data_IF_014968249384
#
_entry.id   IF_014968249384
#
_cell.length_a   1.000
_cell.length_b   1.000
_cell.length_c   1.000
_cell.angle_alpha   90.00
_cell.angle_beta   90.00
_cell.angle_gamma   90.00
#
_symmetry.space_group_name_H-M   'P 1'
#
loop_
_entity.id
_entity.type
_entity.pdbx_description
1 polymer ?
#
# COMPACT_ATOMS: atom_id res chain seq x y z
N UNK A 1 11.23 -17.44 22.22
CA UNK A 1 11.13 -17.94 20.88
C UNK A 1 9.71 -17.05 20.46
N UNK A 2 10.22 -16.24 19.60
CA UNK A 2 8.57 -15.23 19.05
C UNK A 2 7.41 -15.75 17.97
N UNK A 3 6.62 -15.93 18.23
CA UNK A 3 5.87 -16.32 16.81
C UNK A 3 5.25 -15.48 16.47
N UNK A 4 4.63 -15.81 15.15
CA UNK A 4 4.74 -14.22 13.82
C UNK A 4 3.82 -15.35 13.45
N UNK A 5 2.56 -14.87 12.69
CA UNK A 5 1.29 -15.64 11.84
C UNK A 5 1.18 -14.30 10.99
N UNK A 6 1.24 -15.07 9.63
CA UNK A 6 1.57 -14.83 8.22
C UNK A 6 2.85 -14.31 8.10
N UNK A 7 3.06 -14.43 7.18
CA UNK A 7 4.58 -14.80 6.39
C UNK A 7 4.06 -13.67 4.86
N UNK A 8 3.53 -12.88 5.23
CA UNK A 8 3.40 -12.31 3.85
C UNK A 8 4.41 -11.31 4.09
N UNK A 9 5.02 -9.72 2.98
CA UNK A 9 6.00 -9.29 3.29
C UNK A 9 6.02 -8.36 4.38
N UNK A 10 5.41 -7.62 5.54
CA UNK A 10 5.29 -7.67 6.23
C UNK A 10 5.50 -8.56 7.17
N UNK A 11 4.91 -9.84 7.53
CA UNK A 11 5.65 -10.84 8.78
C UNK A 11 6.71 -11.35 8.03
N UNK A 12 7.17 -11.33 7.40
CA UNK A 12 8.74 -11.89 6.53
C UNK A 12 9.74 -10.90 7.11
N UNK A 13 9.48 -9.72 6.66
CA UNK A 13 10.42 -8.26 7.09
C UNK A 13 10.62 -8.19 8.58
N UNK A 14 9.31 -8.32 8.75
CA UNK A 14 9.67 -8.22 10.69
C UNK A 14 10.28 -9.31 11.41
N UNK A 15 10.31 -10.75 10.67
CA UNK A 15 10.90 -12.00 11.43
C UNK A 15 12.52 -11.47 11.02
N UNK A 16 13.04 -11.13 10.03
CA UNK A 16 14.11 -10.66 9.74
C UNK A 16 14.71 -9.52 10.51
N UNK A 17 14.21 -9.05 11.07
CA UNK A 17 14.69 -7.83 11.78
C UNK A 17 14.73 -8.29 13.57
N UNK A 18 13.36 -9.05 13.70
CA UNK A 18 13.78 -9.35 14.99
C UNK A 18 14.89 -10.77 15.18
N UNK A 19 14.82 -11.49 14.11
CA UNK A 19 16.26 -12.30 14.32
C UNK A 19 17.43 -12.05 14.72
N UNK A 20 17.85 -10.67 13.61
CA UNK A 20 18.86 -9.96 13.91
C UNK A 20 19.15 -9.18 15.17
N UNK A 21 18.08 -9.00 15.89
CA UNK A 21 18.28 -8.34 17.14
C UNK A 21 18.52 -9.79 18.72
N UNK A 22 18.59 -11.18 18.19
CA UNK A 22 19.34 -12.32 18.16
C UNK A 22 18.07 -13.06 18.90
N UNK A 23 16.43 -12.67 18.25
CA UNK A 23 15.77 -13.43 18.86
C UNK A 23 15.40 -14.67 17.57
N UNK A 24 14.47 -16.17 18.41
CA UNK A 24 14.18 -16.98 18.09
C UNK A 24 13.04 -16.80 17.44
N UNK A 25 12.57 -17.15 15.95
CA UNK A 25 11.23 -16.73 15.14
C UNK A 25 10.87 -17.94 14.78
N UNK A 26 9.80 -18.57 15.43
CA UNK A 26 8.35 -19.38 14.41
C UNK A 26 7.54 -18.57 13.28
N UNK A 27 7.82 -18.49 12.29
CA UNK A 27 6.88 -17.91 11.22
C UNK A 27 5.94 -18.78 10.89
N UNK A 28 4.57 -19.06 11.03
CA UNK A 28 3.59 -19.39 10.85
C UNK A 28 2.65 -19.09 9.34
N UNK A 29 2.55 -19.61 7.92
CA UNK A 29 1.87 -19.12 7.00
C UNK A 29 0.71 -20.23 6.76
N UNK A 30 -0.52 -19.71 5.87
CA UNK A 30 -1.70 -20.86 5.72
C UNK A 30 -1.20 -21.12 4.20
N UNK A 31 -0.74 -20.40 3.30
CA UNK A 31 -0.30 -21.10 1.99
C UNK A 31 0.70 -21.58 2.06
N UNK A 32 1.24 -22.14 0.56
CA UNK A 32 2.03 -23.24 0.76
C UNK A 32 3.95 -22.49 0.14
N UNK A 33 4.52 -22.85 0.22
CA UNK A 33 5.60 -22.02 0.29
C UNK A 33 5.86 -21.60 -1.03
N UNK A 34 5.59 -19.84 -1.45
CA UNK A 34 6.52 -19.50 -2.53
C UNK A 34 7.37 -19.86 -3.52
N UNK A 35 8.97 -20.01 -2.86
CA UNK A 35 9.77 -21.00 -3.17
C UNK A 35 9.30 -21.66 -4.03
N UNK A 36 7.92 -22.83 -3.78
CA UNK A 36 8.04 -23.66 -4.85
C UNK A 36 7.57 -24.07 -5.71
N UNK A 37 8.33 -24.15 -7.14
CA UNK A 37 7.83 -24.27 -8.42
C UNK A 37 5.95 -24.19 -8.97
N UNK A 38 5.42 -25.16 -7.76
CA UNK A 38 4.16 -25.83 -7.53
C UNK A 38 2.85 -24.25 -6.82
N UNK A 39 3.55 -23.72 -6.39
CA UNK A 39 2.91 -22.97 -5.58
C UNK A 39 1.92 -22.32 -6.37
N UNK A 40 1.04 -22.40 -7.07
CA UNK A 40 0.04 -21.16 -7.76
C UNK A 40 0.12 -19.58 -6.98
N UNK A 41 1.53 -18.68 -8.34
CA UNK A 41 1.27 -17.67 -8.14
C UNK A 41 -0.25 -17.31 -8.00
N UNK A 42 -0.42 -17.05 -6.62
CA UNK A 42 -1.83 -16.17 -6.57
C UNK A 42 -1.52 -14.73 -7.34
N UNK A 43 -3.05 -14.41 -7.61
CA UNK A 43 -2.77 -13.41 -8.16
C UNK A 43 -2.11 -12.17 -7.54
N UNK A 44 -1.21 -11.65 -8.14
CA UNK A 44 -0.63 -10.07 -7.97
C UNK A 44 -0.67 -8.85 -8.12
N UNK A 45 -0.98 -7.94 -7.48
CA UNK A 45 -1.43 -6.84 -7.42
C UNK A 45 -0.03 -6.41 -7.44
N UNK A 46 0.41 -5.65 -8.02
CA UNK A 46 1.67 -4.58 -8.35
C UNK A 46 1.68 -3.98 -6.84
N UNK A 47 2.47 -3.50 -6.09
CA UNK A 47 2.96 -3.20 -5.04
C UNK A 47 3.69 -1.66 -5.89
N UNK A 48 3.54 -0.81 -5.20
CA UNK A 48 4.63 0.70 -5.64
C UNK A 48 4.86 1.32 -4.16
N UNK A 49 6.18 0.51 -4.31
CA UNK A 49 7.07 0.78 -3.38
C UNK A 49 7.78 2.31 -3.19
N UNK A 50 8.15 3.02 -2.50
CA UNK A 50 8.19 4.03 -1.94
C UNK A 50 9.18 4.56 -0.91
N UNK A 51 9.70 5.81 -1.05
CA UNK A 51 10.80 5.82 0.17
C UNK A 51 10.88 5.22 1.43
N UNK A 52 10.03 5.04 2.35
CA UNK A 52 9.62 4.28 3.12
C UNK A 52 10.29 3.70 3.60
N UNK A 53 9.07 2.18 2.25
CA UNK A 53 9.39 1.01 2.19
C UNK A 53 11.15 0.82 1.97
N UNK A 54 11.27 1.30 1.03
CA UNK A 54 13.30 1.10 0.43
C UNK A 54 13.92 1.42 1.76
N UNK A 55 13.53 2.64 2.37
CA UNK A 55 14.04 2.36 3.97
C UNK A 55 14.23 1.42 4.95
N UNK A 56 13.07 0.81 4.86
CA UNK A 56 12.98 -0.20 5.94
C UNK A 56 13.41 -1.50 5.29
N UNK A 57 13.63 -1.76 4.27
CA UNK A 57 14.44 -3.00 3.37
C UNK A 57 16.00 -2.77 3.69
N UNK A 58 16.81 -1.27 3.29
CA UNK A 58 17.62 -0.96 3.75
C UNK A 58 18.18 -0.90 5.33
N UNK A 59 16.92 -0.62 6.03
CA UNK A 59 17.57 -1.10 7.64
C UNK A 59 17.70 -2.57 7.80
N UNK A 60 16.77 -3.50 7.25
CA UNK A 60 16.76 -4.87 7.40
C UNK A 60 17.51 -5.16 6.44
N UNK A 61 18.56 -4.67 5.79
CA UNK A 61 20.07 -5.04 4.57
C UNK A 61 19.39 -6.34 3.92
N UNK A 62 18.34 -5.56 3.13
CA UNK A 62 17.75 -6.60 2.60
C UNK A 62 17.20 -6.39 1.03
N UNK A 63 17.47 -4.60 0.66
CA UNK A 63 17.64 -4.12 -0.70
C UNK A 63 17.77 -4.45 -1.47
N UNK A 64 19.47 -5.18 -1.59
CA UNK A 64 19.76 -5.35 -2.41
C UNK A 64 19.18 -6.57 -3.52
N UNK A 65 18.71 -8.00 -2.51
CA UNK A 65 17.99 -9.08 -2.59
C UNK A 65 17.05 -8.17 -3.66
N UNK A 66 16.46 -7.53 -3.65
CA UNK A 66 14.79 -6.78 -3.47
C UNK A 66 14.60 -6.21 -5.29
N UNK A 67 16.11 -5.27 -5.21
CA UNK A 67 16.40 -4.00 -6.53
C UNK A 67 16.19 -4.58 -7.53
N UNK A 68 16.12 -5.93 -8.07
CA UNK A 68 16.46 -6.34 -9.33
C UNK A 68 15.06 -6.65 -9.61
N UNK A 69 13.98 -6.47 -8.85
CA UNK A 69 12.84 -6.82 -9.48
C UNK A 69 12.26 -5.37 -9.24
N UNK A 70 12.59 -4.37 -8.97
CA UNK A 70 11.76 -3.16 -8.68
C UNK A 70 11.93 -2.51 -10.60
N UNK A 71 10.83 -1.75 -10.61
CA UNK A 71 10.90 -0.74 -12.31
C UNK A 71 10.38 0.16 -11.53
N UNK A 72 11.39 1.78 -12.36
CA UNK A 72 11.17 2.83 -11.51
C UNK A 72 9.87 3.76 -12.65
N UNK A 73 8.98 4.16 -12.02
CA UNK A 73 7.94 5.01 -12.14
C UNK A 73 8.45 6.39 -12.07
N UNK A 74 8.52 7.28 -12.73
CA UNK A 74 8.76 8.82 -12.69
C UNK A 74 7.54 9.49 -12.57
N UNK A 75 5.97 9.17 -12.66
CA UNK A 75 4.91 9.91 -13.00
C UNK A 75 3.98 9.03 -13.34
N UNK A 76 2.39 9.59 -13.90
CA UNK A 76 1.61 8.97 -14.24
C UNK A 76 1.53 9.31 -15.24
N UNK A 77 0.95 8.47 -16.38
CA UNK A 77 0.96 8.97 -17.44
C UNK A 77 -1.43 8.88 -17.41
N UNK A 78 -1.68 9.80 -17.55
CA UNK A 78 -2.60 9.78 -18.04
C UNK A 78 -3.66 9.93 -19.31
N UNK A 79 -4.76 9.11 -19.31
CA UNK A 79 -5.04 8.70 -20.58
C UNK A 79 -6.74 8.87 -20.83
N UNK A 80 -6.58 10.19 -21.31
CA UNK A 80 -8.23 10.80 -21.39
C UNK A 80 -8.79 10.15 -22.30
N UNK A 81 -10.32 10.46 -22.61
CA UNK A 81 -11.53 9.67 -23.26
C UNK A 81 -11.21 9.54 -24.90
N UNK A 82 -11.00 10.76 -25.29
CA UNK A 82 -10.49 11.45 -26.16
C UNK A 82 -8.94 10.54 -27.00
N UNK A 83 -8.72 9.78 -26.19
CA UNK A 83 -7.00 9.16 -26.74
C UNK A 83 -5.58 9.43 -26.20
N UNK A 84 -5.96 11.18 -25.82
CA UNK A 84 -4.72 12.13 -25.74
C UNK A 84 -4.13 11.46 -24.52
N UNK A 85 -3.07 12.07 -24.05
CA UNK A 85 -1.83 11.38 -23.11
C UNK A 85 -1.24 12.88 -22.54
N UNK A 86 -1.52 13.02 -21.17
CA UNK A 86 -0.84 13.67 -20.25
C UNK A 86 0.31 13.36 -19.11
N UNK A 87 1.80 13.60 -19.04
CA UNK A 87 2.35 13.16 -18.20
C UNK A 87 2.18 13.99 -17.06
N UNK A 88 2.13 13.20 -15.90
CA UNK A 88 2.17 14.01 -14.34
C UNK A 88 3.60 13.76 -13.59
N UNK A 89 4.67 14.31 -13.43
CA UNK A 89 5.88 13.79 -12.80
C UNK A 89 5.62 13.50 -11.17
N UNK A 90 5.78 12.84 -10.62
CA UNK A 90 5.68 12.56 -9.37
C UNK A 90 6.43 13.70 -8.31
N UNK A 91 7.67 13.91 -8.91
CA UNK A 91 8.56 14.71 -8.15
C UNK A 91 9.26 15.60 -9.38
N UNK A 92 10.35 16.62 -8.24
CA UNK A 92 10.86 17.49 -9.48
C UNK A 92 12.57 16.83 -9.81
N UNK A 93 13.35 16.00 -8.62
CA UNK A 93 14.16 15.45 -8.77
C UNK A 93 14.86 13.90 -9.13
N UNK A 94 15.76 13.58 -9.79
CA UNK A 94 16.03 12.57 -10.18
C UNK A 94 15.74 11.42 -9.61
N UNK A 95 15.89 11.17 -8.24
CA UNK A 95 16.22 10.22 -7.22
C UNK A 95 14.34 10.13 -6.62
N UNK A 96 13.27 11.21 -7.09
CA UNK A 96 12.15 11.17 -6.92
C UNK A 96 11.19 10.34 -7.70
N UNK A 97 11.46 8.70 -7.21
CA UNK A 97 10.68 7.77 -8.43
C UNK A 97 10.18 6.80 -7.39
N UNK A 98 9.07 6.10 -7.42
CA UNK A 98 8.85 5.28 -7.46
C UNK A 98 8.87 3.82 -8.23
N UNK A 99 8.64 2.81 -7.39
CA UNK A 99 8.94 1.45 -7.97
C UNK A 99 7.73 0.41 -7.60
N UNK A 100 7.45 0.58 -9.24
CA UNK A 100 6.27 -1.14 -9.64
C UNK A 100 7.27 -2.30 -8.92
N UNK A 101 6.48 -3.29 -8.41
CA UNK A 101 7.09 -4.19 -7.84
C UNK A 101 6.13 -5.60 -7.67
N UNK A 102 5.56 -6.53 -8.37
CA UNK A 102 4.93 -7.57 -7.90
C UNK A 102 4.85 -8.09 -6.34
N UNK A 103 4.34 -8.39 -5.87
CA UNK A 103 3.81 -8.44 -4.62
C UNK A 103 4.27 -10.02 -3.91
N UNK A 104 3.99 -11.01 -4.92
CA UNK A 104 4.66 -12.09 -5.39
C UNK A 104 6.60 -12.37 -5.16
N UNK A 105 6.62 -11.38 -6.04
CA UNK A 105 8.10 -11.47 -6.40
C UNK A 105 8.78 -10.93 -5.05
N UNK A 106 8.38 -9.82 -4.09
CA UNK A 106 8.63 -9.00 -3.30
C UNK A 106 8.73 -9.95 -1.97
N UNK A 107 7.47 -10.56 -1.51
CA UNK A 107 7.52 -11.64 -0.75
C UNK A 107 8.15 -13.18 -1.04
N UNK A 108 8.62 -13.52 -1.80
CA UNK A 108 9.39 -14.58 -2.33
C UNK A 108 10.76 -14.03 -1.68
N UNK A 109 11.41 -13.00 -2.29
CA UNK A 109 12.60 -12.62 -1.91
C UNK A 109 12.68 -12.22 -0.45
N UNK A 110 11.49 -11.41 0.29
CA UNK A 110 11.84 -11.98 1.59
C UNK A 110 12.19 -13.12 2.09
N UNK A 111 10.75 -14.04 2.43
CA UNK A 111 11.07 -15.61 2.37
C UNK A 111 12.74 -15.79 2.04
N UNK A 112 13.17 -15.46 1.21
CA UNK A 112 14.71 -16.86 0.65
C UNK A 112 15.25 -16.26 1.61
N UNK A 113 15.42 -14.30 1.70
CA UNK A 113 16.22 -13.74 3.03
C UNK A 113 15.91 -14.63 4.37
N UNK A 114 15.07 -14.49 4.97
CA UNK A 114 14.50 -15.62 6.12
C UNK A 114 14.72 -16.64 6.33
N UNK A 115 14.97 -17.69 5.40
CA UNK A 115 15.05 -18.86 5.14
C UNK A 115 16.85 -19.22 5.45
N UNK A 116 17.50 -18.11 5.13
CA UNK A 116 18.88 -18.37 5.50
C UNK A 116 19.78 -18.02 6.11
N UNK A 117 18.64 -17.62 7.71
CA UNK A 117 18.91 -16.53 8.99
C UNK A 117 18.50 -18.02 9.46
N UNK A 118 19.36 -18.66 10.19
CA UNK A 118 19.48 -19.65 11.36
C UNK A 118 17.98 -19.85 12.26
N UNK A 119 17.94 -18.62 12.96
CA UNK A 119 16.91 -18.39 13.78
C UNK A 119 15.59 -18.29 13.57
N UNK A 120 15.09 -18.35 12.19
CA UNK A 120 13.84 -18.52 11.49
C UNK A 120 13.43 -19.95 11.23
N UNK A 121 11.79 -20.64 11.86
CA UNK A 121 11.37 -21.14 11.79
C UNK A 121 10.34 -20.96 10.64
N UNK A 122 10.25 -21.57 9.25
CA UNK A 122 9.34 -21.32 8.47
C UNK A 122 8.85 -22.63 8.46
N UNK A 123 6.91 -22.39 8.75
CA UNK A 123 6.00 -23.28 8.62
C UNK A 123 5.13 -23.03 7.82
N UNK A 124 4.82 -23.31 6.50
CA UNK A 124 4.11 -22.83 5.45
C UNK A 124 2.69 -24.48 5.46
N UNK A 125 1.93 -23.56 5.03
CA UNK A 125 0.42 -24.64 5.31
C UNK A 125 -0.02 -24.33 7.01
N UNK A 126 0.61 -23.36 7.79
CA UNK A 126 0.20 -23.34 9.04
C UNK A 126 -0.70 -22.37 9.15
N UNK A 127 -1.89 -23.07 9.43
CA UNK A 127 -3.18 -21.63 9.95
C UNK A 127 -3.42 -20.92 10.88
N UNK A 128 -3.55 -19.90 11.47
CA UNK A 128 -3.94 -19.62 12.77
C UNK A 128 -5.65 -19.97 12.80
N UNK A 129 -6.03 -20.27 13.90
CA UNK A 129 -7.12 -20.72 14.13
C UNK A 129 -8.03 -19.78 15.13
N UNK A 130 -7.47 -20.21 16.46
CA UNK A 130 -8.22 -19.18 17.51
C UNK A 130 -7.03 -19.33 19.02
N UNK A 131 -7.24 -18.39 19.16
CA UNK A 131 -6.25 -17.54 20.89
C UNK A 131 -6.81 -18.07 22.01
N UNK A 132 -6.59 -18.47 23.37
CA UNK A 132 -6.71 -18.72 24.54
C UNK A 132 -6.03 -17.63 25.29
N UNK A 133 -6.41 -16.06 25.33
CA UNK A 133 -5.95 -15.33 26.37
C UNK A 133 -5.78 -15.61 27.61
N UNK A 134 -6.22 -17.13 28.63
CA UNK A 134 -6.03 -17.18 29.85
C UNK A 134 -5.33 -18.22 29.98
N UNK A 135 -5.07 -19.17 29.15
CA UNK A 135 -4.00 -20.16 28.69
C UNK A 135 -2.74 -19.45 28.36
N UNK A 136 -2.64 -18.50 27.70
CA UNK A 136 -1.48 -17.61 27.23
C UNK A 136 -1.76 -18.37 26.13
N UNK A 137 -2.32 -18.92 25.16
CA UNK A 137 -1.62 -20.31 23.85
C UNK A 137 -3.00 -19.61 22.74
N UNK A 138 -1.99 -20.13 21.86
CA UNK A 138 -2.67 -19.65 19.94
C UNK A 138 -3.00 -21.59 19.92
N UNK A 139 -3.69 -22.00 18.80
CA UNK A 139 -4.08 -22.27 17.92
C UNK A 139 -3.61 -22.69 16.63
N UNK A 140 -2.63 -23.49 15.89
CA UNK A 140 -2.05 -23.40 14.61
C UNK A 140 -2.57 -24.90 14.22
N UNK A 141 -2.95 -24.60 13.09
CA UNK A 141 -4.04 -26.06 12.45
C UNK A 141 -2.61 -26.08 11.06
N UNK A 142 -1.86 -27.11 11.24
CA UNK A 142 -0.90 -28.07 10.45
C UNK A 142 -2.04 -28.30 8.97
N UNK A 143 -2.21 -27.68 7.74
CA UNK A 143 -2.47 -28.12 6.94
C UNK A 143 -2.48 -29.56 6.47
N UNK A 144 -0.85 -29.54 6.48
CA UNK A 144 -1.03 -30.90 5.90
C UNK A 144 -0.96 -32.26 6.56
N UNK A 145 -1.08 -32.40 7.73
CA UNK A 145 -1.05 -33.47 8.47
C UNK A 145 -2.44 -33.08 9.09
N UNK A 146 -3.42 -32.35 8.89
CA UNK A 146 -4.59 -32.24 9.56
C UNK A 146 -4.73 -31.70 11.12
N UNK A 147 -3.83 -31.52 11.62
CA UNK A 147 -3.45 -31.75 13.62
C UNK A 147 -3.03 -30.11 14.08
N UNK A 148 -3.39 -29.84 14.98
CA UNK A 148 -3.60 -28.95 15.74
C UNK A 148 -2.28 -28.90 16.40
N UNK A 149 -1.93 -27.75 16.80
CA UNK A 149 -0.42 -27.76 17.23
C UNK A 149 -0.85 -26.34 18.28
N UNK A 150 -0.34 -26.35 19.40
CA UNK A 150 -0.81 -24.89 20.55
C UNK A 150 0.88 -24.37 20.57
N UNK A 151 0.71 -23.16 20.67
CA UNK A 151 1.86 -22.50 20.68
C UNK A 151 1.51 -21.70 21.56
N UNK A 152 2.83 -21.10 22.59
CA UNK A 152 2.65 -19.90 23.84
C UNK A 152 2.52 -18.55 23.06
N UNK A 153 1.50 -17.40 23.26
CA UNK A 153 1.14 -16.36 22.95
C UNK A 153 2.36 -15.21 24.03
N UNK A 154 3.73 -15.48 23.65
CA UNK A 154 4.55 -14.65 24.52
C UNK A 154 5.81 -14.72 24.15
N UNK A 155 5.94 -13.54 23.03
CA UNK A 155 4.72 -12.97 22.30
C UNK A 155 4.08 -13.16 21.10
N UNK A 156 3.36 -13.58 20.62
CA UNK A 156 2.74 -13.43 19.52
C UNK A 156 2.19 -12.39 18.83
N UNK A 157 2.98 -12.11 16.91
CA UNK A 157 2.54 -11.08 16.65
C UNK A 157 2.02 -11.43 15.19
N UNK A 158 0.85 -10.43 14.97
CA UNK A 158 0.04 -10.95 13.78
C UNK A 158 0.61 -9.39 13.06
N UNK A 159 0.82 -10.68 11.84
CA UNK A 159 0.74 -10.29 10.69
C UNK A 159 -0.25 -10.40 9.29
N UNK A 160 -1.17 -10.97 9.58
CA UNK A 160 -2.34 -12.02 9.22
C UNK A 160 -3.13 -11.31 8.08
N UNK A 161 -2.95 -9.64 7.85
CA UNK A 161 -3.63 -9.24 6.41
C UNK A 161 -4.22 -8.78 7.06
N UNK A 162 -5.79 -8.03 6.36
CA UNK A 162 -6.19 -7.26 6.63
C UNK A 162 -8.01 -8.25 6.97
N UNK A 163 -7.61 -8.93 6.63
CA UNK A 163 -8.55 -10.46 6.87
C UNK A 163 -8.34 -11.00 8.20
N UNK A 164 -7.50 -10.46 9.02
CA UNK A 164 -6.93 -11.05 10.18
C UNK A 164 -7.29 -11.76 11.03
N UNK A 165 -7.09 -13.13 11.39
CA UNK A 165 -8.28 -13.62 12.15
C UNK A 165 -7.77 -13.58 13.66
N UNK A 166 -6.18 -13.00 14.04
CA UNK A 166 -5.79 -12.28 15.33
C UNK A 166 -6.87 -11.46 15.79
N UNK A 167 -6.76 -9.81 14.77
CA UNK A 167 -7.82 -9.12 15.19
C UNK A 167 -9.89 -9.73 15.60
N UNK A 168 -10.00 -10.54 14.53
CA UNK A 168 -11.54 -11.10 15.25
C UNK A 168 -11.59 -11.72 16.41
N UNK A 169 -10.21 -12.96 16.79
CA UNK A 169 -10.20 -13.00 17.97
C UNK A 169 -10.24 -11.90 19.36
N UNK A 170 -9.32 -11.20 19.39
CA UNK A 170 -9.20 -10.05 20.18
C UNK A 170 -10.78 -9.30 20.28
N UNK A 171 -10.90 -8.88 19.10
CA UNK A 171 -12.42 -8.26 19.07
C UNK A 171 -13.80 -8.76 19.92
N UNK A 172 -13.48 -10.16 19.37
CA UNK A 172 -14.39 -11.07 20.16
C UNK A 172 -14.66 -10.91 21.56
N UNK A 173 -13.21 -11.42 22.04
CA UNK A 173 -12.73 -11.12 23.40
C UNK A 173 -13.07 -9.91 24.20
N UNK A 174 -13.11 -8.75 23.58
CA UNK A 174 -13.38 -7.54 23.93
C UNK A 174 -12.02 -6.90 24.41
N UNK A 175 -10.77 -7.34 23.76
CA UNK A 175 -9.52 -6.68 24.54
C UNK A 175 -8.97 -5.52 23.93
N UNK A 176 -9.69 -5.79 22.52
CA UNK A 176 -9.70 -4.16 21.37
C UNK A 176 -11.23 -3.92 20.99
N UNK A 177 -10.94 -2.91 20.31
CA UNK A 177 -12.68 -2.35 19.85
C UNK A 177 -12.04 -2.12 17.85
N UNK A 178 -12.33 -3.23 16.96
CA UNK A 178 -11.94 -2.95 15.53
C UNK A 178 -13.08 -2.59 15.13
N UNK A 179 -13.04 -1.89 13.83
CA UNK A 179 -13.78 -1.71 12.82
C UNK A 179 -13.61 -1.98 11.06
N UNK A 180 -14.28 -2.03 9.91
CA UNK A 180 -14.15 -2.49 9.29
C UNK A 180 -15.13 -1.98 8.20
N UNK A 181 -14.93 -0.90 7.62
CA UNK A 181 -15.33 -0.03 6.20
C UNK A 181 -15.07 -0.20 5.30
N UNK A 182 -16.27 -0.60 4.55
CA UNK A 182 -16.81 -1.43 3.18
C UNK A 182 -16.96 -0.23 2.35
N UNK A 183 -16.32 0.75 1.62
CA UNK A 183 -16.44 1.44 0.21
C UNK A 183 -17.52 0.77 -0.49
N UNK A 184 -18.25 1.81 -1.13
CA UNK A 184 -19.32 1.68 -2.62
C UNK A 184 -18.78 0.91 -3.49
N UNK A 185 -17.77 1.23 -3.56
CA UNK A 185 -16.46 0.34 -4.65
C UNK A 185 -15.38 -1.19 -4.45
N UNK A 186 -15.97 -1.49 -5.79
CA UNK A 186 -15.10 -2.86 -5.66
C UNK A 186 -13.67 -2.66 -6.82
N UNK A 187 -12.52 -3.51 -6.81
CA UNK A 187 -11.61 -4.06 -7.83
C UNK A 187 -11.87 -4.65 -8.57
N UNK A 188 -11.20 -5.22 -9.50
CA UNK A 188 -11.22 -6.15 -10.25
C UNK A 188 -9.96 -6.18 -11.34
N UNK A 189 -8.93 -7.32 -11.03
CA UNK A 189 -7.43 -7.23 -11.53
C UNK A 189 -7.57 -8.55 -13.14
N UNK A 190 -7.03 -7.66 -14.03
CA UNK A 190 -6.61 -7.74 -15.39
C UNK A 190 -5.54 -7.64 -15.85
N UNK A 191 -5.20 -8.23 -16.84
CA UNK A 191 -3.69 -7.91 -17.46
C UNK A 191 -3.56 -7.41 -19.19
N UNK A 192 -2.40 -6.72 -19.30
CA UNK A 192 -1.87 -6.62 -20.57
C UNK A 192 -0.54 -7.42 -20.54
N UNK A 193 -0.65 -8.25 -21.74
CA UNK A 193 0.49 -9.23 -21.96
C UNK A 193 1.58 -8.14 -22.66
N UNK A 194 2.94 -8.93 -22.14
CA UNK A 194 4.10 -8.46 -22.71
C UNK A 194 3.59 -8.53 -24.62
N UNK A 195 4.28 -7.51 -24.95
CA UNK A 195 4.33 -7.68 -26.26
C UNK A 195 5.63 -8.30 -27.29
N UNK A 196 5.50 -8.85 -28.25
CA UNK A 196 6.24 -9.57 -28.96
C UNK A 196 7.87 -9.86 -28.60
N UNK A 197 8.44 -10.62 -28.17
CA UNK A 197 9.61 -10.55 -27.49
C UNK A 197 9.83 -9.73 -26.15
N UNK A 198 8.76 -9.80 -25.46
CA UNK A 198 8.83 -9.26 -23.77
C UNK A 198 8.66 -7.37 -23.92
N UNK A 199 8.63 -6.93 -25.17
CA UNK A 199 8.63 -5.58 -25.07
C UNK A 199 7.18 -5.27 -24.31
N UNK A 200 7.25 -3.97 -23.85
CA UNK A 200 6.20 -3.21 -22.96
C UNK A 200 5.31 -2.83 -24.10
N UNK A 201 3.94 -3.06 -24.14
CA UNK A 201 3.25 -2.42 -25.10
C UNK A 201 2.59 -0.66 -24.58
N UNK A 202 3.25 -0.68 -23.96
CA UNK A 202 3.30 1.12 -23.36
C UNK A 202 4.21 1.24 -22.23
N UNK A 203 4.05 2.69 -21.99
CA UNK A 203 5.33 3.29 -21.18
C UNK A 203 5.92 2.59 -20.23
N UNK A 204 6.97 2.04 -19.97
CA UNK A 204 6.97 1.10 -18.39
C UNK A 204 7.88 1.98 -17.43
N UNK A 205 8.13 3.48 -17.61
CA UNK A 205 8.65 4.23 -16.56
C UNK A 205 7.32 4.66 -15.96
N UNK A 206 6.18 4.60 -16.32
CA UNK A 206 4.74 5.51 -15.06
C UNK A 206 4.10 4.40 -15.12
N UNK A 207 3.02 4.61 -14.06
CA UNK A 207 1.51 4.77 -13.33
C UNK A 207 0.59 4.76 -14.41
N UNK A 208 0.20 3.73 -15.02
CA UNK A 208 -0.89 4.82 -16.39
C UNK A 208 -2.91 4.53 -15.76
N UNK A 209 -3.23 5.77 -15.73
CA UNK A 209 -4.65 6.16 -15.42
C UNK A 209 -5.17 6.11 -16.13
N UNK A 210 -6.61 5.57 -16.38
CA UNK A 210 -7.68 6.34 -17.52
C UNK A 210 -8.92 6.75 -16.07
N UNK A 211 -8.47 8.38 -15.87
CA UNK A 211 -9.43 8.46 -14.84
C UNK A 211 -10.86 8.79 -15.84
N UNK A 212 -12.21 8.24 -15.28
CA UNK A 212 -13.57 8.55 -15.94
C UNK A 212 -14.75 9.07 -14.73
N UNK A 213 -14.31 10.09 -14.23
CA UNK A 213 -15.44 10.42 -12.95
C UNK A 213 -15.45 9.42 -11.99
N UNK A 214 -16.71 8.47 -11.87
CA UNK A 214 -16.99 8.26 -10.89
C UNK A 214 -16.17 6.43 -10.77
N UNK A 215 -15.57 6.21 -11.81
CA UNK A 215 -14.79 4.77 -11.82
C UNK A 215 -12.87 5.43 -12.69
N UNK A 216 -12.45 4.19 -12.41
CA UNK A 216 -11.08 4.24 -13.33
C UNK A 216 -10.30 3.20 -13.51
N UNK A 217 -9.68 3.10 -14.50
CA UNK A 217 -8.44 2.00 -14.55
C UNK A 217 -7.47 2.41 -14.30
N UNK A 218 -5.99 1.44 -14.34
CA UNK A 218 -4.83 2.02 -13.44
C UNK A 218 -4.09 0.53 -13.93
N UNK A 219 -3.03 0.97 -14.47
CA UNK A 219 -1.85 0.15 -15.14
C UNK A 219 -0.33 -0.05 -14.06
N UNK A 220 -0.03 -0.86 -13.84
CA UNK A 220 1.46 -0.74 -13.38
C UNK A 220 2.51 -1.79 -14.19
N UNK A 221 3.80 -1.60 -14.78
CA UNK A 221 4.17 -2.28 -15.35
C UNK A 221 5.17 -3.58 -14.75
N UNK A 222 5.00 -4.66 -15.24
CA UNK A 222 6.16 -5.74 -14.36
C UNK A 222 7.20 -5.83 -15.17
N UNK A 223 8.07 -6.88 -14.58
CA UNK A 223 9.59 -7.10 -15.09
C UNK A 223 9.65 -7.85 -16.52
N UNK A 224 8.78 -8.51 -16.21
CA UNK A 224 8.08 -9.36 -17.94
C UNK A 224 7.88 -9.07 -18.87
N UNK A 225 7.32 -7.66 -19.19
CA UNK A 225 7.14 -6.89 -19.76
C UNK A 225 5.56 -6.48 -20.19
N UNK A 226 4.57 -6.49 -19.08
CA UNK A 226 3.14 -6.94 -19.07
C UNK A 226 2.98 -6.12 -18.11
N UNK A 227 1.75 -5.35 -18.30
CA UNK A 227 1.12 -4.96 -17.05
C UNK A 227 0.16 -5.32 -16.57
N UNK A 228 0.32 -5.28 -15.33
CA UNK A 228 -1.02 -5.33 -13.74
C UNK A 228 -2.24 -4.74 -14.24
N UNK A 229 -3.17 -4.72 -14.85
CA UNK A 229 -4.36 -3.39 -14.55
C UNK A 229 -5.60 -3.70 -13.64
N UNK A 230 -5.48 -2.62 -13.27
CA UNK A 230 -6.73 -2.93 -11.78
C UNK A 230 -8.03 -1.73 -12.22
N UNK A 231 -9.25 -2.33 -13.04
CA UNK A 231 -10.30 -1.72 -12.45
C UNK A 231 -11.18 -1.36 -11.21
N UNK A 232 -11.41 -0.01 -10.97
CA UNK A 232 -11.81 0.58 -9.63
C UNK A 232 -13.68 0.49 -10.42
N UNK A 233 -14.02 0.14 -9.72
CA UNK A 233 -15.98 0.38 -10.09
C UNK A 233 -16.46 0.30 -9.23
N UNK A 234 -17.92 0.96 -9.57
CA UNK A 234 -19.05 0.88 -8.18
C UNK A 234 -19.58 -0.50 -8.36
N UNK A 235 -19.78 -1.31 -6.88
CA UNK A 235 -20.32 -2.44 -6.89
C UNK A 235 -22.00 -2.72 -7.42
N UNK A 236 -22.75 -1.60 -7.35
CA UNK A 236 -24.35 -1.51 -7.80
C UNK A 236 -24.56 -0.02 -8.30
N UNK A 237 -25.56 -0.42 -9.43
CA UNK A 237 -25.92 0.84 -9.73
C UNK A 237 -25.91 0.77 -11.23
N UNK A 238 -26.11 1.97 -12.14
CA UNK A 238 -25.92 1.77 -13.46
C UNK A 238 -24.78 1.65 -14.74
N UNK A 239 -23.64 1.75 -13.80
CA UNK A 239 -22.31 1.81 -14.73
C UNK A 239 -21.61 0.87 -13.25
N UNK A 240 -21.73 -0.59 -13.37
CA UNK A 240 -21.63 -1.36 -12.21
C UNK A 240 -20.48 -2.39 -12.47
N UNK A 241 -20.55 -3.04 -11.32
CA UNK A 241 -19.43 -4.76 -11.60
C UNK A 241 -21.64 -5.51 -11.93
N UNK A 242 -22.39 -5.31 -10.81
CA UNK A 242 -23.10 -5.94 -11.23
C UNK A 242 -24.42 -6.23 -12.16
N UNK A 243 -24.09 -4.72 -13.25
CA UNK A 243 -24.34 -4.09 -14.58
C UNK A 243 -23.21 -4.76 -15.70
N UNK A 244 -22.21 -5.41 -15.12
CA UNK A 244 -21.39 -5.95 -15.99
C UNK A 244 -21.50 -7.33 -15.96
N UNK A 245 -22.47 -8.12 -16.14
CA UNK A 245 -22.60 -9.26 -15.75
C UNK A 245 -22.89 -10.98 -16.95
N UNK A 246 -22.46 -10.25 -18.68
CA UNK A 246 -22.58 -10.93 -19.52
C UNK A 246 -20.83 -10.46 -20.69
N UNK A 247 -20.46 -11.50 -21.41
CA UNK A 247 -19.78 -10.81 -22.23
C UNK A 247 -19.57 -9.60 -23.04
N UNK A 248 -20.79 -9.51 -23.79
CA UNK A 248 -21.30 -8.26 -24.61
C UNK A 248 -20.96 -6.58 -23.38
N UNK A 249 -21.66 -7.19 -22.18
CA UNK A 249 -21.79 -5.61 -21.67
C UNK A 249 -20.43 -5.50 -21.32
N UNK A 250 -19.32 -6.35 -20.44
CA UNK A 250 -18.42 -6.41 -20.36
C UNK A 250 -17.57 -5.78 -21.44
N UNK A 251 -17.51 -6.60 -23.05
CA UNK A 251 -16.69 -5.48 -24.06
C UNK A 251 -17.23 -4.43 -24.34
N UNK A 252 -18.36 -4.20 -24.17
CA UNK A 252 -19.01 -3.15 -24.70
C UNK A 252 -18.35 -1.97 -23.92
N UNK A 253 -18.21 -2.03 -22.54
CA UNK A 253 -18.24 -0.84 -21.50
C UNK A 253 -16.60 -0.41 -21.82
N UNK A 254 -15.96 -1.74 -21.67
CA UNK A 254 -14.28 -1.59 -21.67
C UNK A 254 -13.90 -1.01 -23.15
N UNK A 255 -14.83 -1.31 -24.02
CA UNK A 255 -14.12 -0.49 -25.41
C UNK A 255 -15.42 0.75 -25.65
N UNK A 256 -16.19 1.05 -24.63
CA UNK A 256 -16.43 2.64 -24.91
C UNK A 256 -15.59 3.44 -23.96
N UNK A 257 -15.08 2.93 -22.55
CA UNK A 257 -14.37 4.28 -21.71
C UNK A 257 -13.12 3.59 -21.69
N UNK A 258 -12.54 2.47 -22.03
CA UNK A 258 -11.07 2.66 -22.39
C UNK A 258 -10.74 2.00 -22.96
N UNK A 259 -10.84 1.88 -24.53
CA UNK A 259 -10.67 1.97 -25.98
C UNK A 259 -8.88 1.60 -26.28
N UNK A 260 -8.43 2.75 -25.53
CA UNK A 260 -6.53 1.89 -26.11
C UNK A 260 -6.58 0.90 -25.32
N UNK A 261 -6.88 0.68 -23.64
CA UNK A 261 -6.68 -0.14 -22.80
C UNK A 261 -7.00 -1.78 -23.46
N UNK A 262 -8.54 -1.18 -24.35
CA UNK A 262 -8.90 -2.56 -24.35
C UNK A 262 -8.68 -3.71 -25.45
N UNK A 263 -7.75 -2.98 -26.65
CA UNK A 263 -7.34 -3.41 -27.67
C UNK A 263 -6.11 -4.19 -26.58
N UNK A 264 -4.90 -3.62 -26.13
CA UNK A 264 -4.35 -4.70 -25.46
C UNK A 264 -4.38 -5.69 -24.55
N UNK A 265 -5.89 -5.81 -24.53
CA UNK A 265 -6.29 -6.88 -23.31
C UNK A 265 -7.33 -7.86 -23.90
N UNK A 266 -6.19 -9.39 -24.54
CA UNK A 266 -7.03 -10.46 -25.63
C UNK A 266 -7.59 -11.18 -24.66
N UNK A 267 -7.14 -11.18 -22.95
CA UNK A 267 -7.60 -12.28 -22.21
C UNK A 267 -9.04 -11.35 -21.60
N UNK A 268 -9.49 -10.07 -21.82
CA UNK A 268 -10.35 -9.50 -20.96
C UNK A 268 -11.60 -10.20 -20.00
N UNK A 269 -12.21 -11.04 -20.98
CA UNK A 269 -13.44 -11.89 -20.91
C UNK A 269 -13.40 -13.10 -20.04
N UNK A 270 -12.14 -13.65 -20.12
CA UNK A 270 -11.36 -14.54 -19.43
C UNK A 270 -11.45 -14.38 -17.75
N UNK A 271 -10.49 -13.37 -17.80
CA UNK A 271 -9.91 -13.31 -16.45
C UNK A 271 -11.05 -11.90 -16.01
N UNK A 272 -12.08 -11.75 -16.70
CA UNK A 272 -13.65 -11.14 -15.97
C UNK A 272 -13.88 -11.55 -15.07
N UNK A 273 -14.21 -12.77 -15.56
CA UNK A 273 -15.04 -14.02 -15.18
C UNK A 273 -14.23 -14.92 -13.71
N UNK A 274 -13.05 -15.18 -14.16
CA UNK A 274 -12.23 -15.84 -13.60
C UNK A 274 -11.98 -14.98 -12.50
N UNK A 275 -11.89 -13.79 -12.38
CA UNK A 275 -11.22 -12.99 -11.15
C UNK A 275 -12.74 -12.49 -10.37
N UNK A 276 -12.62 -12.61 -9.07
CA UNK A 276 -13.85 -12.32 -8.20
C UNK A 276 -13.50 -10.29 -8.09
N UNK A 277 -14.91 -9.77 -7.57
CA UNK A 277 -14.79 -8.23 -7.57
C UNK A 277 -13.88 -8.58 -5.83
N UNK A 278 -13.26 -7.78 -5.89
CA UNK A 278 -12.03 -7.76 -4.91
C UNK A 278 -13.05 -6.42 -3.79
N UNK A 279 -12.58 -7.04 -2.42
CA UNK A 279 -13.00 -6.11 -1.24
C UNK A 279 -12.02 -4.14 -1.36
N UNK A 280 -12.77 -2.90 -1.28
CA UNK A 280 -12.26 -1.86 -0.90
C UNK A 280 -12.50 -1.35 0.37
N UNK A 281 -12.04 -1.44 0.98
CA UNK A 281 -11.68 -0.64 2.51
C UNK A 281 -10.82 -0.30 3.22
N UNK A 282 -11.17 -0.11 4.46
CA UNK A 282 -10.04 0.02 5.81
C UNK A 282 -10.80 -0.42 6.70
N UNK A 283 -9.49 -0.68 7.72
CA UNK A 283 -9.80 -1.57 9.23
C UNK A 283 -8.85 -0.55 9.94
N UNK A 284 -9.79 -0.63 11.00
CA UNK A 284 -9.18 0.26 11.92
C UNK A 284 -8.98 -0.20 13.57
N UNK A 285 -8.00 -0.40 14.44
CA UNK A 285 -8.23 -1.27 15.12
C UNK A 285 -7.76 -0.42 16.79
N UNK A 286 -8.37 -0.22 17.78
CA UNK A 286 -7.72 0.34 18.99
C UNK A 286 -7.85 -0.44 20.50
N UNK A 287 -6.86 -0.62 21.49
CA UNK A 287 -5.04 -0.63 21.07
C UNK A 287 -4.92 -1.78 20.07
N UNK A 288 -3.66 -1.89 19.37
CA UNK A 288 -3.27 -3.12 18.89
C UNK A 288 -3.12 -4.06 19.65
N UNK A 289 -2.53 -4.24 20.57
CA UNK A 289 -2.09 -5.11 21.53
C UNK A 289 -3.27 -5.83 22.83
N UNK A 290 -2.97 -7.03 23.53
CA UNK A 290 -3.28 -7.32 24.02
C UNK A 290 -2.25 -8.13 25.39
N UNK A 291 -1.97 -7.27 26.48
CA UNK A 291 -1.28 -7.19 27.14
C UNK A 291 0.67 -7.64 26.62
N UNK A 292 0.56 -8.64 27.13
CA UNK A 292 2.10 -9.13 26.66
C UNK A 292 1.98 -10.04 25.46
N UNK A 293 0.70 -10.41 25.66
CA UNK A 293 0.39 -11.53 24.76
C UNK A 293 0.40 -11.85 23.23
N UNK A 294 -0.30 -10.36 22.82
CA UNK A 294 -0.45 -10.45 21.18
C UNK A 294 -0.34 -8.70 20.57
N UNK A 295 0.16 -8.82 19.43
CA UNK A 295 -0.03 -7.32 19.20
C UNK A 295 -0.20 -7.77 17.59
N UNK A 296 -1.14 -7.07 16.87
CA UNK A 296 -1.56 -6.54 15.21
C UNK A 296 -0.67 -5.76 14.65
N UNK A 297 0.02 -6.23 13.95
CA UNK A 297 1.18 -4.93 12.87
C UNK A 297 0.74 -5.31 10.92
N UNK A 298 0.51 -3.80 11.04
CA UNK A 298 0.41 -3.74 9.70
C UNK A 298 -1.22 -3.80 8.96
N UNK A 299 -1.47 -4.77 8.17
CA UNK A 299 -3.01 -4.19 7.45
C UNK A 299 -3.67 -5.48 8.93
N UNK A 300 -3.19 -6.33 9.43
CA UNK A 300 -3.97 -6.65 10.53
C UNK A 300 -4.39 -5.56 11.25
N UNK A 301 -4.14 -4.52 11.56
CA UNK A 301 -4.18 -3.41 12.64
C UNK A 301 -5.04 -2.58 11.74
N UNK A 302 -4.25 -2.11 10.72
CA UNK A 302 -4.93 -0.94 10.13
C UNK A 302 -4.75 -0.55 8.61
N UNK A 303 -5.58 -1.87 7.60
CA UNK A 303 -5.26 -2.01 6.69
C UNK A 303 -6.01 -0.60 5.81
N UNK A 304 -5.70 -0.40 4.86
CA UNK A 304 -5.81 0.94 3.51
C UNK A 304 -6.53 0.65 2.53
N UNK A 305 -7.23 1.82 2.04
CA UNK A 305 -7.21 1.80 -0.04
C UNK A 305 -6.05 1.89 -0.15
N UNK A 306 -6.27 1.51 -1.69
CA UNK A 306 -4.67 1.36 -2.22
C UNK A 306 -4.20 2.48 -2.70
N UNK A 307 -5.09 3.90 -2.82
CA UNK A 307 -5.00 4.53 -4.03
C UNK A 307 -3.91 5.76 -3.74
N UNK A 308 -3.45 5.93 -2.51
CA UNK A 308 -1.81 6.38 -2.00
C UNK A 308 -0.97 5.54 -2.60
N UNK A 309 -1.00 4.53 -2.77
CA UNK A 309 0.39 3.39 -2.67
C UNK A 309 0.96 3.20 -1.80
N UNK A 310 0.70 3.28 -0.08
CA UNK A 310 1.19 3.55 1.12
C UNK A 310 1.09 2.06 1.85
N UNK A 311 0.00 1.42 1.66
CA UNK A 311 -0.62 0.17 2.62
C UNK A 311 0.90 -0.55 2.95
N UNK A 312 1.84 -1.18 2.02
CA UNK A 312 3.06 -1.96 2.34
C UNK A 312 4.26 -1.11 2.81
N UNK A 313 4.15 0.64 2.08
CA UNK A 313 5.24 1.06 2.82
C UNK A 313 5.29 1.49 4.19
N UNK A 314 3.78 1.57 4.64
CA UNK A 314 3.59 1.87 5.99
C UNK A 314 3.33 0.64 6.88
N UNK A 315 2.92 -0.25 6.57
CA UNK A 315 3.58 -1.84 6.98
C UNK A 315 4.86 -2.15 7.42
N UNK A 316 5.79 -1.61 6.67
CA UNK A 316 7.26 -1.61 6.45
C UNK A 316 7.71 -0.73 7.54
N UNK A 317 7.51 0.47 7.05
CA UNK A 317 8.06 1.24 8.19
C UNK A 317 7.25 0.66 9.92
N UNK A 318 6.11 -0.01 10.38
CA UNK A 318 5.57 -0.34 11.29
C UNK A 318 6.78 -1.24 11.51
N UNK A 319 7.63 -2.34 10.86
CA UNK A 319 8.29 -3.31 11.04
C UNK A 319 9.85 -2.97 11.99
N UNK A 320 9.89 -1.16 11.41
CA UNK A 320 11.52 -0.73 12.00
C UNK A 320 11.07 0.39 12.94
N UNK A 321 10.09 0.52 13.37
CA UNK A 321 9.41 2.01 14.00
C UNK A 321 8.72 0.13 15.44
N UNK A 322 8.07 -0.75 15.28
CA UNK A 322 8.38 -1.68 16.04
C UNK A 322 10.04 -2.68 16.50
N UNK A 323 10.84 -2.42 15.46
CA UNK A 323 11.98 -3.19 16.30
C UNK A 323 12.55 -2.30 16.91
N UNK A 324 12.83 -0.68 16.56
CA UNK A 324 13.09 0.50 17.38
C UNK A 324 12.70 -0.02 18.77
N UNK A 325 11.36 0.08 19.16
CA UNK A 325 10.94 -0.01 20.32
C UNK A 325 11.45 -1.41 21.25
N UNK A 326 11.60 -2.85 20.34
CA UNK A 326 12.12 -3.67 21.23
C UNK A 326 13.71 -3.46 21.17
N UNK A 327 13.88 -2.72 20.87
CA UNK A 327 15.76 -2.17 20.86
C UNK A 327 15.54 -1.77 22.41
N UNK A 328 14.71 -1.21 22.71
CA UNK A 328 14.70 -0.48 24.36
C UNK A 328 14.63 -1.42 25.37
N UNK A 329 14.61 -2.79 24.89
CA UNK A 329 14.74 -3.87 25.91
C UNK A 329 13.46 -3.67 27.20
N UNK A 330 12.02 -2.91 26.67
CA UNK A 330 10.69 -2.90 27.57
C UNK A 330 10.44 -4.12 27.85
N UNK A 331 9.62 -4.39 28.71
CA UNK A 331 8.61 -5.63 28.97
C UNK A 331 7.97 -5.52 27.60
N UNK A 332 6.91 -6.22 26.92
CA UNK A 332 6.26 -6.82 25.71
C UNK A 332 5.19 -5.66 26.09
N UNK A 333 4.24 -5.63 27.47
CA UNK A 333 3.28 -4.88 27.25
C UNK A 333 3.35 -3.49 27.22
N UNK A 334 4.85 -3.18 27.56
CA UNK A 334 5.16 -1.24 27.53
C UNK A 334 5.49 -1.31 26.06
N UNK A 335 6.84 -2.35 25.53
CA UNK A 335 7.12 -1.85 23.85
C UNK A 335 5.88 -2.09 23.41
N UNK A 336 4.67 -2.89 23.53
CA UNK A 336 3.62 -2.87 22.49
C UNK A 336 2.35 -1.74 22.42
N UNK A 337 2.00 -0.90 24.05
CA UNK A 337 1.55 -0.01 24.25
C UNK A 337 2.26 1.15 23.21
N UNK A 338 3.88 1.37 23.66
CA UNK A 338 4.19 2.36 22.79
C UNK A 338 4.30 2.32 21.42
N UNK A 339 4.21 1.37 21.28
CA UNK A 339 4.57 1.34 19.49
C UNK A 339 3.14 1.68 18.80
N UNK A 340 2.02 0.80 19.58
CA UNK A 340 0.70 1.36 19.04
C UNK A 340 0.33 2.91 19.21
N UNK A 341 0.60 3.49 19.95
CA UNK A 341 0.66 5.23 20.35
C UNK A 341 1.67 5.73 19.69
N UNK A 342 2.49 5.72 19.46
CA UNK A 342 3.43 5.99 18.40
C UNK A 342 2.64 5.99 17.32
N UNK A 343 2.48 4.58 16.71
CA UNK A 343 2.10 4.43 15.17
C UNK A 343 0.68 5.00 14.95
N UNK A 344 -0.53 4.51 16.03
CA UNK A 344 -1.85 4.91 15.11
C UNK A 344 -2.17 6.19 14.52
N UNK A 345 -1.37 7.70 14.95
CA UNK A 345 -1.87 8.84 14.56
C UNK A 345 -1.46 8.96 12.86
N UNK A 346 -0.53 8.12 12.63
CA UNK A 346 0.49 8.34 11.58
C UNK A 346 -0.44 7.03 10.43
N UNK A 347 -1.03 6.11 11.03
CA UNK A 347 -1.28 4.76 10.01
C UNK A 347 -2.82 5.86 9.98
N UNK A 348 -3.52 6.58 10.77
CA UNK A 348 -4.82 7.15 10.60
C UNK A 348 -4.99 8.38 9.45
N UNK A 349 -3.66 8.89 9.54
CA UNK A 349 -3.63 9.81 8.62
C UNK A 349 -3.14 9.31 7.91
N UNK A 350 -2.51 8.04 7.09
CA UNK A 350 -2.19 8.42 5.50
C UNK A 350 -3.23 7.19 5.39
N UNK A 351 -4.37 6.78 5.90
CA UNK A 351 -5.59 5.82 5.69
C UNK A 351 -6.29 7.33 5.13
N UNK A 352 -6.27 8.27 6.12
CA UNK A 352 -7.36 9.36 5.23
C UNK A 352 -7.21 9.75 4.48
N UNK A 353 -5.69 10.52 4.45
CA UNK A 353 -4.68 10.85 3.12
C UNK A 353 -5.36 9.64 1.66
N UNK A 354 -5.05 8.71 1.78
CA UNK A 354 -5.44 7.48 0.48
C UNK A 354 -6.91 7.74 0.12
N UNK A 355 -8.02 8.14 0.97
CA UNK A 355 -9.39 8.40 0.84
C UNK A 355 -9.49 9.45 0.03
N UNK A 356 -8.78 10.80 0.42
CA UNK A 356 -9.07 11.43 -0.29
C UNK A 356 -8.36 11.76 -1.56
N UNK A 357 -7.42 10.63 -1.68
CA UNK A 357 -6.48 10.32 -3.24
C UNK A 357 -7.64 9.94 -3.70
N UNK A 358 -8.12 9.12 -3.29
CA UNK A 358 -9.17 8.17 -4.57
C UNK A 358 -10.32 9.22 -5.44
N UNK A 359 -10.14 10.27 -4.71
CA UNK A 359 -11.28 10.97 -4.88
C UNK A 359 -10.91 12.15 -6.28
N UNK A 360 -9.51 12.24 -5.78
CA UNK A 360 -8.80 13.54 -6.47
C UNK A 360 -8.27 12.44 -7.69
N UNK A 361 -7.84 11.11 -7.91
CA UNK A 361 -7.40 10.54 -8.92
C UNK A 361 -8.90 10.21 -9.70
N UNK A 362 -10.11 10.66 -9.19
CA UNK A 362 -11.29 9.75 -9.83
C UNK A 362 -11.76 11.03 -10.84
N UNK A 363 -12.19 12.21 -10.11
CA UNK A 363 -12.45 13.64 -10.31
C UNK A 363 -11.52 14.09 -10.41
N UNK A 364 -10.45 15.03 -9.78
CA UNK A 364 -10.07 16.26 -9.40
C UNK A 364 -8.70 16.32 -10.87
N UNK A 365 -8.10 14.89 -11.54
CA UNK A 365 -6.92 15.44 -11.97
C UNK A 365 -7.03 16.05 -13.30
N UNK A 366 -8.17 15.87 -14.42
CA UNK A 366 -8.98 16.60 -15.42
C UNK A 366 -9.01 18.24 -15.15
N UNK A 367 -9.38 18.43 -14.22
CA UNK A 367 -9.67 19.86 -13.64
C UNK A 367 -8.77 20.76 -13.55
N UNK A 368 -9.13 22.20 -15.08
CA UNK A 368 -7.65 23.00 -15.16
C UNK A 368 -7.37 23.75 -13.93
N UNK A 369 -7.95 24.19 -12.63
CA UNK A 369 -7.34 24.75 -11.35
C UNK A 369 -6.80 24.12 -10.60
N UNK A 370 -6.98 22.74 -11.05
CA UNK A 370 -6.00 21.52 -9.86
C UNK A 370 -4.53 21.18 -10.44
N UNK A 371 -4.86 21.39 -12.05
CA UNK A 371 -3.81 21.17 -12.55
C UNK A 371 -2.93 22.60 -12.45
N UNK A 372 -3.52 23.40 -12.26
CA UNK A 372 -2.61 24.64 -12.13
C UNK A 372 -2.25 25.00 -10.56
N UNK A 373 -3.04 24.40 -9.50
CA UNK A 373 -2.71 24.30 -8.22
C UNK A 373 -1.03 22.81 -8.05
N UNK A 374 -1.62 22.13 -8.71
CA UNK A 374 -0.31 21.29 -8.72
C UNK A 374 1.18 21.79 -9.53
N UNK A 375 1.11 22.54 -10.60
CA UNK A 375 1.76 23.19 -10.94
C UNK A 375 2.94 24.24 -10.16
N UNK A 376 1.95 25.20 -9.77
CA UNK A 376 1.75 25.79 -8.96
C UNK A 376 2.56 25.56 -7.55
N UNK A 377 2.32 24.35 -6.69
CA UNK A 377 2.73 23.60 -5.73
C UNK A 377 4.26 22.70 -5.85
N UNK A 378 4.12 22.74 -6.93
CA UNK A 378 6.10 22.22 -7.16
C UNK A 378 7.10 23.31 -7.44
N UNK A 379 6.53 24.37 -8.17
CA UNK A 379 7.18 26.00 -8.23
C UNK A 379 7.43 26.76 -7.08
N UNK A 380 5.99 26.52 -6.20
CA UNK A 380 6.81 27.09 -4.42
C UNK A 380 7.62 25.79 -4.03
N UNK A 381 7.91 24.79 -4.32
CA UNK A 381 8.79 23.84 -3.53
C UNK A 381 10.01 24.27 -4.03
N UNK A 382 10.17 24.71 -5.61
CA UNK A 382 11.84 25.05 -6.15
C UNK A 382 11.97 26.25 -4.92
N UNK A 383 10.93 27.08 -5.15
CA UNK A 383 11.79 28.60 -4.80
C UNK A 383 11.75 28.56 -3.09
N UNK A 384 10.71 27.62 -1.93
CA UNK A 384 11.00 27.79 -0.46
C UNK A 384 11.18 26.25 -0.39
N UNK A 385 12.41 25.28 -0.81
CA UNK A 385 12.33 24.07 -0.61
C UNK A 385 12.36 23.43 0.95
N UNK A 386 13.20 24.34 1.91
CA UNK A 386 12.55 24.34 3.31
C UNK A 386 11.60 24.07 4.01
N UNK A 387 10.58 25.08 3.38
CA UNK A 387 9.19 25.03 3.85
C UNK A 387 7.83 24.54 3.18
N UNK A 388 8.12 24.44 1.68
CA UNK A 388 7.32 23.80 0.87
C UNK A 388 7.69 22.54 -0.01
N UNK A 389 7.03 21.52 0.90
CA UNK A 389 7.36 20.31 0.20
C UNK A 389 5.76 19.97 -0.17
N UNK A 390 5.93 19.61 -1.07
CA UNK A 390 4.13 19.50 -1.11
C UNK A 390 3.61 17.91 -0.70
N UNK A 391 2.77 18.00 -0.11
CA UNK A 391 1.55 16.49 0.55
C UNK A 391 1.97 15.44 0.06
N UNK A 392 2.06 15.06 -1.26
CA UNK A 392 2.31 14.16 -1.82
C UNK A 392 3.82 13.76 -2.08
N UNK A 393 5.15 14.73 -2.03
CA UNK A 393 6.48 14.66 -1.93
C UNK A 393 6.58 14.11 -0.66
N UNK A 394 6.16 14.93 0.43
CA UNK A 394 6.10 14.58 1.69
C UNK A 394 5.93 12.90 1.98
N UNK A 395 4.72 12.61 1.47
CA UNK A 395 4.46 11.31 1.61
C UNK A 395 5.45 9.83 0.96
N UNK A 396 5.51 10.45 -0.35
CA UNK A 396 6.53 9.46 -1.19
C UNK A 396 7.89 9.46 -1.18
N UNK A 397 8.27 10.68 -0.71
CA UNK A 397 10.20 10.68 -0.96
C UNK A 397 10.37 10.95 0.27
N UNK A 398 10.23 11.39 1.83
CA UNK A 398 10.31 11.73 2.85
C UNK A 398 10.15 10.86 4.01
N UNK A 399 10.99 9.68 4.19
CA UNK A 399 10.15 9.38 5.49
C UNK A 399 11.19 9.46 6.79
N UNK A 400 11.63 10.73 6.55
CA UNK A 400 11.75 11.13 8.37
C UNK A 400 10.44 11.95 8.28
N UNK A 401 9.64 12.54 7.46
CA UNK A 401 8.31 13.59 7.94
C UNK A 401 7.06 12.39 8.14
N UNK A 402 6.97 12.39 9.14
CA UNK A 402 5.62 11.74 10.01
C UNK A 402 4.46 11.73 8.88
N UNK A 403 3.65 10.80 8.41
CA UNK A 403 2.48 10.79 7.78
C UNK A 403 1.00 12.04 8.73
N UNK A 404 1.24 12.26 9.77
CA UNK A 404 0.59 13.28 10.05
C UNK A 404 0.96 14.42 10.56
N UNK A 405 1.97 14.51 10.41
CA UNK A 405 3.00 15.44 9.97
C UNK A 405 2.40 16.39 8.36
N UNK A 406 3.00 15.38 6.88
CA UNK A 406 2.44 15.26 6.40
C UNK A 406 1.13 15.96 6.13
N UNK A 407 0.15 15.37 6.64
CA UNK A 407 -1.26 15.63 6.25
C UNK A 407 -1.64 16.90 7.13
N UNK A 408 -1.63 17.29 7.99
CA UNK A 408 -1.37 18.66 8.54
C UNK A 408 -1.09 19.77 7.68
N UNK A 409 0.66 19.62 7.60
CA UNK A 409 1.00 20.55 6.58
C UNK A 409 0.82 20.67 5.15
N UNK A 410 0.05 19.41 4.45
CA UNK A 410 -0.82 19.22 3.27
C UNK A 410 -2.59 20.02 3.42
N UNK A 411 -2.59 20.13 4.42
CA UNK A 411 -3.99 20.72 4.86
C UNK A 411 -3.70 22.51 4.38
N UNK A 412 -2.53 23.15 5.73
CA UNK A 412 -2.37 24.28 5.35
C UNK A 412 -1.72 24.88 4.11
N UNK A 413 -0.99 23.89 3.21
CA UNK A 413 -0.57 24.10 1.65
C UNK A 413 -1.88 23.93 0.87
N UNK A 414 -2.74 23.23 0.91
CA UNK A 414 -3.98 23.57 0.53
C UNK A 414 -4.70 24.82 0.10
N UNK A 415 -4.54 25.65 1.64
CA UNK A 415 -5.47 26.88 1.92
C UNK A 415 -4.72 28.01 1.32
N UNK A 416 -3.09 27.86 1.24
CA UNK A 416 -2.21 28.64 0.66
C UNK A 416 -2.37 28.56 -1.13
N UNK A 417 -2.66 27.49 -1.65
CA UNK A 417 -2.85 26.87 -2.70
C UNK A 417 -3.66 27.65 -3.43
N UNK A 418 -4.98 27.57 -2.80
CA UNK A 418 -6.46 28.10 -3.09
C UNK A 418 -6.48 29.28 -2.84
N UNK A 419 -6.20 29.93 -1.74
CA UNK A 419 -6.26 31.75 -1.91
C UNK A 419 -4.98 32.06 -3.20
N UNK A 420 -4.42 31.29 -3.61
CA UNK A 420 -3.14 31.82 -4.38
C UNK A 420 -3.59 31.72 -6.17
N UNK A 421 -4.25 30.48 -6.31
CA UNK A 421 -5.12 30.57 -7.43
C UNK A 421 -6.25 30.98 -7.83
N UNK A 422 -7.06 31.41 -6.88
CA UNK A 422 -8.53 32.37 -6.82
C UNK A 422 -8.26 33.22 -8.43
N UNK A 423 -8.83 33.12 -9.01
CA UNK A 423 -9.03 34.03 -10.15
C UNK A 423 -8.04 33.56 -11.13
N UNK A 424 -6.78 32.76 -10.89
CA UNK A 424 -5.55 32.22 -11.81
C UNK A 424 -5.98 31.81 -12.74
N UNK A 425 -5.53 31.61 -13.69
CA UNK A 425 -5.84 30.73 -14.89
C UNK A 425 -4.14 30.52 -15.18
N UNK A 426 -3.31 30.97 -15.23
CA UNK A 426 -2.08 30.69 -15.32
C UNK A 426 -1.01 30.63 -14.38
N UNK A 427 0.64 30.16 -14.11
CA UNK A 427 1.70 30.76 -13.33
C UNK A 427 1.68 31.90 -13.06
N UNK A 428 2.04 32.48 -14.38
CA UNK A 428 1.97 34.07 -14.94
C UNK A 428 1.16 34.44 -13.82
N UNK A 429 -0.13 34.26 -13.81
CA UNK A 429 -1.16 35.08 -12.85
C UNK A 429 -0.86 35.23 -11.30
N UNK A 430 0.06 34.04 -10.66
CA UNK A 430 0.56 34.36 -9.55
C UNK A 430 1.20 35.29 -8.85
N UNK A 431 1.02 35.84 -7.57
CA UNK A 431 1.39 37.36 -7.19
C UNK A 431 3.05 36.07 -5.77
N UNK A 432 3.59 36.24 -6.20
CA UNK A 432 4.76 35.46 -5.64
C UNK A 432 5.20 35.97 -4.31
N UNK A 433 5.02 37.26 -4.13
CA UNK A 433 5.21 37.75 -3.11
C UNK A 433 4.52 37.78 -1.85
N UNK A 434 2.95 37.60 -2.20
CA UNK A 434 2.19 37.35 -1.54
C UNK A 434 2.69 35.53 -1.05
N UNK A 435 2.64 34.97 -1.92
CA UNK A 435 3.06 33.52 -1.58
C UNK A 435 4.09 33.49 -0.58
N UNK A 436 5.30 34.20 -0.59
CA UNK A 436 6.44 34.32 -0.03
C UNK A 436 5.66 34.59 1.64
N UNK A 437 4.90 35.42 1.89
CA UNK A 437 4.67 35.77 2.89
C UNK A 437 3.54 34.48 3.57
N UNK A 438 2.87 34.41 3.29
CA UNK A 438 2.28 33.14 3.89
C UNK A 438 2.89 31.88 4.23
N UNK A 439 3.46 31.47 3.06
CA UNK A 439 4.43 30.67 3.71
C UNK A 439 5.17 30.80 4.63
N UNK A 440 5.98 31.91 5.33
CA UNK A 440 6.86 32.09 5.62
C UNK A 440 6.24 32.70 7.31
N UNK A 441 4.90 32.88 6.73
CA UNK A 441 3.92 32.97 8.04
C UNK A 441 3.21 31.78 8.67
N UNK A 442 2.64 30.58 7.64
CA UNK A 442 2.05 29.70 8.00
C UNK A 442 3.19 28.41 7.89
N UNK A 443 3.56 28.32 7.21
CA UNK A 443 4.57 26.72 7.51
C UNK A 443 5.92 26.97 7.86
N UNK A 444 6.23 25.98 9.31
CA UNK A 444 7.43 25.99 9.74
C UNK A 444 8.48 25.45 8.80
N UNK A 445 10.39 25.83 8.72
CA UNK A 445 11.06 24.75 8.33
C UNK A 445 10.87 23.06 8.40
N UNK A 446 10.72 22.51 7.66
CA UNK A 446 10.92 20.59 7.78
C UNK A 446 12.20 20.42 8.57
#
# INVERSE_FOLDING_TARGET
MISIVGAGPTGSLLAILLQRRGFEIALYETRADPRDARAESGRSINLALADRGIHALKVAGVFDDIAPALLPMRGRLIHYQNRDTAFQPYGQRPNEVIYSVSRHRLNQALIEVAAKLPGIHLHFQHRFESADFSSETAQIRDLQHDRIITVPMQPLLATDGAGSLMRRELNAHQLIQASETDLEHGYKELSIPAGPAGRFPMANDALHIWPRGNFMLIALPNADGSFTATLFLPKRGPISFESLNNAKTIDQFLSHHFPDARELMPHLLEEFRAHPVGFLGTVSAIPWHAGAQAMLIGDAAHAMVPFHGQGMNCCFEDCIEFDACVEQRLPWEKAFAEFGASRKPNTDAIAAMALENYLEMRESVADPNFQLQQALSLELERRFPQRFIPRYSMVMFHHEIPYLTAQQRGATQADILSDLTRGATALSDIDFGRAELEINAKLLPV
#
